data_IF_552807534233
#
_entry.id   IF_552807534233
#
_cell.length_a   1.000
_cell.length_b   1.000
_cell.length_c   1.000
_cell.angle_alpha   90.00
_cell.angle_beta   90.00
_cell.angle_gamma   90.00
#
_symmetry.space_group_name_H-M   'P 1'
#
loop_
_entity.id
_entity.type
_entity.pdbx_description
1 polymer ?
#
# COMPACT_ATOMS: atom_id res chain seq x y z
N UNK A 1 -19.39 9.35 12.43
CA UNK A 1 -21.24 9.48 11.86
C UNK A 1 -21.17 10.50 10.80
N UNK A 2 -21.90 9.57 10.10
CA UNK A 2 -21.99 9.68 8.30
C UNK A 2 -22.62 11.01 7.88
N UNK A 3 -22.72 12.21 8.94
CA UNK A 3 -23.51 13.04 8.89
C UNK A 3 -23.05 14.63 8.73
N UNK A 4 -21.45 13.95 7.93
CA UNK A 4 -20.21 15.17 7.46
C UNK A 4 -19.79 14.55 6.22
N UNK A 5 -20.11 13.81 5.24
CA UNK A 5 -19.78 13.28 4.09
C UNK A 5 -19.58 14.56 3.33
N UNK A 6 -18.51 15.01 2.88
CA UNK A 6 -18.53 16.20 2.06
C UNK A 6 -17.70 17.41 3.09
N UNK A 7 -17.44 16.96 3.95
CA UNK A 7 -17.18 18.19 5.23
C UNK A 7 -15.85 17.72 6.29
N UNK A 8 -15.42 16.45 6.05
CA UNK A 8 -14.63 15.51 7.27
C UNK A 8 -13.96 14.87 5.95
N UNK A 9 -12.49 14.70 6.23
CA UNK A 9 -12.15 13.62 5.63
C UNK A 9 -12.14 12.25 5.87
N UNK A 10 -12.51 12.27 7.67
CA UNK A 10 -12.26 10.54 7.62
C UNK A 10 -13.95 10.34 7.34
N UNK A 11 -15.23 11.04 7.52
CA UNK A 11 -16.05 10.84 7.39
C UNK A 11 -16.11 10.26 5.42
N UNK A 12 -15.13 10.56 4.80
CA UNK A 12 -15.26 10.51 3.30
C UNK A 12 -14.72 9.50 3.46
N UNK A 13 -13.64 9.26 4.24
CA UNK A 13 -12.44 7.85 3.99
C UNK A 13 -13.72 6.58 4.54
N UNK A 14 -14.47 6.48 5.81
CA UNK A 14 -15.15 6.13 5.97
C UNK A 14 -16.39 5.30 4.76
N UNK A 15 -17.04 6.15 3.97
CA UNK A 15 -18.13 6.56 3.32
C UNK A 15 -17.58 5.71 1.83
N UNK A 16 -16.39 6.07 1.47
CA UNK A 16 -15.81 5.61 0.30
C UNK A 16 -15.40 4.10 0.48
N UNK A 17 -14.60 3.66 1.63
CA UNK A 17 -14.41 2.64 1.64
C UNK A 17 -15.73 1.49 2.17
N UNK A 18 -16.77 1.48 3.11
CA UNK A 18 -17.96 1.49 2.41
C UNK A 18 -18.60 1.09 1.24
N UNK A 19 -18.96 2.35 0.26
CA UNK A 19 -18.91 2.02 -0.91
C UNK A 19 -18.41 1.16 -1.84
N UNK A 20 -17.03 1.29 -1.65
CA UNK A 20 -15.76 -0.11 -2.37
C UNK A 20 -15.68 -1.25 -2.01
N UNK A 21 -16.46 -1.55 -0.44
CA UNK A 21 -17.11 -3.13 0.00
C UNK A 21 -17.72 -3.58 -0.19
N UNK A 22 -19.01 -2.67 -0.33
CA UNK A 22 -20.40 -3.05 -1.10
C UNK A 22 -20.66 -2.98 -2.34
N UNK A 23 -19.62 -2.50 -3.36
CA UNK A 23 -19.77 -2.74 -4.11
C UNK A 23 -18.87 -4.09 -4.80
N UNK A 24 -17.70 -4.05 -4.91
CA UNK A 24 -16.98 -5.53 -4.60
C UNK A 24 -17.64 -6.53 -4.13
N UNK A 25 -18.34 -6.79 -2.82
CA UNK A 25 -18.72 -7.50 -2.24
C UNK A 25 -20.10 -8.37 -3.06
N UNK A 26 -20.88 -7.24 -3.35
CA UNK A 26 -21.83 -7.34 -4.40
C UNK A 26 -21.33 -8.29 -5.52
N UNK A 27 -20.38 -7.33 -6.22
CA UNK A 27 -20.15 -7.86 -7.75
C UNK A 27 -19.54 -9.62 -7.26
N UNK A 28 -18.78 -9.63 -6.42
CA UNK A 28 -18.16 -10.63 -6.25
C UNK A 28 -19.28 -11.94 -6.06
N UNK A 29 -20.29 -11.68 -4.94
CA UNK A 29 -21.69 -12.81 -4.73
C UNK A 29 -22.40 -13.18 -5.86
N UNK A 30 -22.81 -11.86 -7.10
CA UNK A 30 -23.68 -12.15 -8.16
C UNK A 30 -22.24 -12.73 -9.08
N UNK A 31 -21.00 -12.80 -8.93
CA UNK A 31 -19.87 -13.32 -10.06
C UNK A 31 -20.53 -14.98 -9.71
N UNK A 32 -20.32 -15.24 -8.30
CA UNK A 32 -20.33 -16.69 -7.27
C UNK A 32 -21.79 -17.03 -7.64
N UNK A 33 -22.93 -16.70 -7.98
CA UNK A 33 -24.25 -17.13 -8.08
C UNK A 33 -24.22 -16.96 -9.84
N UNK A 34 -23.25 -17.15 -10.68
CA UNK A 34 -23.26 -16.72 -12.00
C UNK A 34 -24.71 -16.07 -12.50
N UNK A 35 -24.53 -15.12 -12.13
CA UNK A 35 -26.63 -14.32 -12.19
C UNK A 35 -25.62 -12.43 -13.10
N UNK A 36 -24.39 -12.50 -13.39
CA UNK A 36 -23.65 -11.66 -13.68
C UNK A 36 -23.31 -11.69 -15.60
N UNK A 37 -23.98 -11.40 -16.31
CA UNK A 37 -23.23 -11.16 -17.49
C UNK A 37 -21.69 -11.06 -18.03
N UNK A 38 -21.42 -11.64 -19.21
CA UNK A 38 -20.01 -11.18 -19.40
C UNK A 38 -19.38 -9.93 -19.11
N UNK A 39 -20.30 -8.92 -20.23
CA UNK A 39 -20.55 -7.43 -20.47
C UNK A 39 -20.42 -6.56 -19.05
N UNK A 40 -21.70 -6.96 -18.29
CA UNK A 40 -21.29 -6.35 -16.97
C UNK A 40 -20.31 -6.75 -16.10
N UNK A 41 -20.23 -7.78 -16.17
CA UNK A 41 -19.25 -8.57 -14.63
C UNK A 41 -17.72 -7.40 -15.01
N UNK A 42 -17.29 -7.44 -16.15
CA UNK A 42 -16.29 -6.45 -16.76
C UNK A 42 -16.58 -5.16 -16.24
N UNK A 43 -17.04 -4.45 -16.45
CA UNK A 43 -17.95 -3.02 -16.02
C UNK A 43 -18.12 -3.28 -14.40
N UNK A 44 -18.24 -4.11 -14.04
CA UNK A 44 -18.22 -4.12 -12.69
C UNK A 44 -17.13 -3.87 -11.81
N UNK A 45 -16.09 -5.01 -12.83
CA UNK A 45 -14.61 -5.03 -11.92
C UNK A 45 -14.22 -3.71 -12.51
N UNK A 46 -14.27 -3.05 -13.93
CA UNK A 46 -13.73 -1.82 -13.48
C UNK A 46 -14.25 -0.53 -12.85
N UNK A 47 -15.38 -0.48 -12.11
CA UNK A 47 -16.11 0.49 -11.26
C UNK A 47 -15.86 0.16 -10.09
N UNK A 48 -15.93 -1.39 -9.49
CA UNK A 48 -14.62 -2.00 -8.61
C UNK A 48 -13.23 -1.09 -7.72
N UNK A 49 -12.43 -1.47 -9.35
CA UNK A 49 -11.36 -0.99 -9.46
C UNK A 49 -11.31 0.64 -9.43
N UNK A 50 -11.82 1.36 -9.67
CA UNK A 50 -11.67 3.21 -9.57
C UNK A 50 -12.46 3.20 -8.25
N UNK A 51 -13.18 2.48 -7.82
CA UNK A 51 -13.91 2.60 -6.58
C UNK A 51 -12.67 2.49 -5.54
N UNK A 52 -11.51 1.82 -5.43
CA UNK A 52 -10.45 1.28 -4.46
C UNK A 52 -8.99 2.39 -4.60
N UNK A 53 -9.13 2.66 -6.53
CA UNK A 53 -8.01 3.69 -6.20
C UNK A 53 -9.00 5.21 -5.46
N UNK A 54 -10.19 5.52 -5.57
CA UNK A 54 -10.76 6.82 -4.91
C UNK A 54 -10.59 6.53 -3.48
N UNK A 55 -10.77 5.41 -2.79
CA UNK A 55 -10.78 4.46 -1.64
C UNK A 55 -9.52 5.35 -1.21
N UNK A 56 -8.20 4.62 -1.35
CA UNK A 56 -7.11 4.86 -1.26
C UNK A 56 -6.71 6.33 -1.29
N UNK A 57 -7.75 6.97 -1.85
CA UNK A 57 -7.37 8.44 -2.60
C UNK A 57 -7.98 9.00 -0.88
N UNK A 58 -9.03 8.62 -0.17
CA UNK A 58 -9.59 9.40 0.30
C UNK A 58 -8.92 9.21 2.09
N UNK A 59 -8.50 7.66 2.02
CA UNK A 59 -7.21 7.21 2.75
C UNK A 59 -6.27 8.47 3.08
N UNK A 60 -5.53 8.98 2.17
CA UNK A 60 -4.60 9.79 2.14
C UNK A 60 -5.13 11.22 2.54
N UNK A 61 -5.94 11.68 2.15
CA UNK A 61 -6.89 12.96 2.21
C UNK A 61 -7.09 13.16 3.85
N UNK A 62 -6.65 12.02 4.48
CA UNK A 62 -6.90 11.83 5.87
C UNK A 62 -5.94 12.68 6.68
N UNK A 63 -4.76 12.00 6.27
CA UNK A 63 -3.34 12.48 6.85
C UNK A 63 -3.12 13.80 6.58
N UNK A 64 -3.26 13.99 5.12
CA UNK A 64 -3.14 15.27 4.70
C UNK A 64 -3.89 16.58 4.69
N UNK A 65 -4.71 16.31 5.90
CA UNK A 65 -6.32 17.51 6.51
C UNK A 65 -5.32 17.74 8.39
N UNK A 66 -4.40 16.54 8.54
CA UNK A 66 -4.14 16.87 9.82
C UNK A 66 -3.26 17.48 9.90
N UNK A 67 -3.32 19.09 9.64
CA UNK A 67 -2.03 20.24 9.35
C UNK A 67 -0.95 20.18 10.74
N UNK A 68 -1.29 19.73 11.55
CA UNK A 68 -0.66 19.60 13.15
C UNK A 68 0.86 18.69 13.01
N UNK A 69 0.36 17.74 12.12
CA UNK A 69 1.82 16.69 12.31
C UNK A 69 2.08 16.79 10.44
N UNK A 70 3.75 17.65 10.26
CA UNK A 70 4.34 17.90 9.06
C UNK A 70 4.96 17.30 8.58
N UNK A 71 4.89 15.67 9.37
CA UNK A 71 5.84 14.77 8.46
C UNK A 71 4.36 13.56 7.80
N UNK A 72 3.36 13.78 8.41
CA UNK A 72 2.20 13.20 7.33
C UNK A 72 1.62 14.39 6.52
N UNK A 73 1.68 15.72 6.40
CA UNK A 73 1.57 16.29 5.42
C UNK A 73 2.71 16.72 4.24
N UNK A 74 2.62 15.37 3.60
CA UNK A 74 3.82 15.29 2.65
C UNK A 74 3.59 14.86 1.84
N UNK A 75 4.16 14.92 -0.01
CA UNK A 75 4.14 14.22 -0.86
C UNK A 75 4.27 12.61 -0.73
N UNK A 76 5.29 12.48 0.55
CA UNK A 76 5.67 10.96 0.45
C UNK A 76 4.42 10.15 1.06
N UNK A 77 3.28 11.28 1.50
CA UNK A 77 2.11 10.56 2.54
C UNK A 77 1.55 9.77 1.03
N UNK A 78 1.01 10.09 0.37
CA UNK A 78 0.06 9.74 -0.83
C UNK A 78 0.65 9.00 -1.84
N UNK A 79 2.26 9.22 -1.90
CA UNK A 79 3.01 8.21 -2.72
C UNK A 79 3.03 6.58 -1.88
N UNK A 80 3.70 6.78 -1.02
CA UNK A 80 4.04 5.57 -0.01
C UNK A 80 2.31 5.08 0.35
N UNK A 81 1.03 5.55 0.31
CA UNK A 81 0.02 4.52 0.45
C UNK A 81 -0.32 4.05 -1.07
N UNK A 82 0.26 4.55 -2.18
CA UNK A 82 -0.25 4.13 -3.81
C UNK A 82 0.54 2.90 -3.91
N UNK A 83 2.03 2.95 -3.66
CA UNK A 83 2.83 2.49 -3.59
C UNK A 83 2.62 0.77 -3.39
N UNK A 84 2.26 1.20 -1.55
CA UNK A 84 1.46 0.32 -1.26
C UNK A 84 0.52 -1.20 -1.85
N UNK A 85 -0.04 -0.19 -2.81
CA UNK A 85 -0.93 -0.99 -3.89
C UNK A 85 -0.56 -1.60 -4.58
N UNK A 86 0.69 -1.12 -5.58
CA UNK A 86 1.10 -1.38 -6.71
C UNK A 86 1.86 -2.49 -5.78
N UNK A 87 2.88 -2.71 -4.98
CA UNK A 87 3.31 -3.43 -4.45
C UNK A 87 2.45 -5.02 -3.83
N UNK A 88 1.43 -4.80 -2.91
CA UNK A 88 0.94 -5.84 -2.47
C UNK A 88 -0.12 -6.57 -4.08
N UNK A 89 -0.95 -5.82 -3.69
CA UNK A 89 -1.75 -5.74 -4.91
C UNK A 89 -1.21 -7.01 -6.15
N UNK A 90 -0.82 -6.58 -7.28
CA UNK A 90 -0.39 -7.45 -8.05
C UNK A 90 0.06 -8.83 -6.88
N UNK A 91 0.89 -9.00 -6.70
CA UNK A 91 1.54 -10.33 -5.71
C UNK A 91 0.25 -11.07 -5.16
N UNK A 92 -0.74 -10.27 -4.71
CA UNK A 92 -1.96 -10.80 -4.12
C UNK A 92 -3.06 -11.38 -5.15
N UNK A 93 -2.81 -10.53 -6.11
CA UNK A 93 -3.64 -10.94 -7.36
C UNK A 93 -3.29 -12.18 -7.97
N UNK A 94 -1.38 -12.13 -7.91
CA UNK A 94 -1.52 -13.18 -8.70
C UNK A 94 -1.39 -14.77 -8.36
N UNK A 95 -1.11 -14.75 -6.63
CA UNK A 95 -1.36 -15.57 -5.98
C UNK A 95 -2.55 -16.32 -5.98
N UNK A 96 -3.85 -15.39 -6.25
CA UNK A 96 -5.28 -16.01 -6.29
C UNK A 96 -5.83 -16.15 -7.83
N UNK A 97 -4.92 -15.96 -8.41
CA UNK A 97 -4.90 -16.46 -9.88
C UNK A 97 -4.51 -18.20 -9.97
N UNK A 98 -3.25 -18.19 -9.37
CA UNK A 98 -2.79 -19.10 -9.28
C UNK A 98 -3.81 -20.56 -8.63
N UNK A 99 -3.91 -20.00 -7.39
CA UNK A 99 -4.97 -20.65 -6.39
C UNK A 99 -5.64 -21.30 -7.91
N UNK A 100 -6.44 -20.54 -8.74
CA UNK A 100 -7.16 -20.53 -9.30
C UNK A 100 -7.31 -20.93 -11.04
N UNK A 101 -5.97 -21.76 -11.11
CA UNK A 101 -5.65 -22.47 -11.84
C UNK A 101 -5.44 -22.02 -13.29
N UNK A 102 -5.32 -19.98 -13.13
CA UNK A 102 -5.47 -19.47 -14.56
C UNK A 102 -3.92 -19.26 -14.79
N UNK A 103 -3.65 -19.46 -16.07
CA UNK A 103 -2.40 -19.08 -16.54
C UNK A 103 -2.56 -18.54 -17.66
N UNK A 104 -1.63 -17.12 -17.92
CA UNK A 104 -1.52 -16.45 -18.86
C UNK A 104 -0.20 -15.52 -19.19
N UNK A 105 -0.15 -14.86 -20.40
CA UNK A 105 0.93 -13.88 -20.64
C UNK A 105 0.18 -12.71 -20.06
N UNK A 106 -0.39 -12.09 -19.67
CA UNK A 106 -0.82 -10.96 -18.84
C UNK A 106 -0.26 -10.85 -17.34
N UNK A 107 0.16 -12.15 -16.99
CA UNK A 107 -0.10 -12.18 -15.55
C UNK A 107 2.20 -12.29 -15.04
N UNK A 108 2.67 -12.13 -16.38
CA UNK A 108 4.24 -11.95 -16.45
C UNK A 108 4.13 -9.73 -16.25
N UNK A 109 3.43 -9.47 -16.62
CA UNK A 109 3.08 -8.32 -15.90
C UNK A 109 2.78 -7.80 -14.51
N UNK A 110 2.43 -8.04 -13.63
CA UNK A 110 2.40 -8.29 -12.57
C UNK A 110 3.45 -8.03 -11.74
N UNK A 111 4.70 -8.91 -11.80
CA UNK A 111 5.64 -8.62 -11.23
C UNK A 111 6.49 -7.66 -11.81
N UNK A 112 6.60 -7.36 -12.70
CA UNK A 112 6.79 -6.26 -13.69
C UNK A 112 6.67 -4.80 -12.66
N UNK A 113 4.98 -4.53 -12.69
CA UNK A 113 4.47 -3.59 -12.11
C UNK A 113 5.01 -3.50 -10.51
N UNK A 114 5.28 -4.61 -10.40
CA UNK A 114 5.94 -4.57 -8.06
C UNK A 114 6.98 -4.08 -8.43
N UNK A 115 7.98 -4.29 -9.10
CA UNK A 115 9.21 -4.61 -9.55
C UNK A 115 9.80 -3.17 -9.27
N UNK A 116 8.57 -2.11 -10.42
CA UNK A 116 8.77 -0.73 -10.45
C UNK A 116 7.91 -0.29 -9.84
N UNK A 117 7.52 -0.26 -8.81
CA UNK A 117 6.95 -0.40 -7.60
C UNK A 117 8.53 0.04 -6.35
N UNK A 118 8.81 -1.35 -6.37
CA UNK A 118 10.03 -0.78 -5.69
C UNK A 118 10.75 -0.40 -5.43
N UNK A 119 11.44 -0.16 -6.50
CA UNK A 119 12.31 0.78 -7.21
C UNK A 119 11.70 2.48 -6.54
N UNK A 120 10.47 2.60 -7.01
CA UNK A 120 10.22 3.80 -6.46
C UNK A 120 10.00 3.49 -4.59
N UNK A 121 9.81 3.19 -4.59
CA UNK A 121 10.01 3.14 -2.65
C UNK A 121 11.58 3.15 -2.46
N UNK A 122 12.54 2.58 -2.85
CA UNK A 122 13.57 2.69 -2.25
C UNK A 122 13.91 4.85 -3.03
N UNK A 123 13.36 5.21 -3.74
CA UNK A 123 13.89 6.06 -4.37
C UNK A 123 13.11 7.38 -2.96
N UNK A 124 11.63 7.01 -2.76
CA UNK A 124 10.94 7.34 -2.00
C UNK A 124 11.26 7.34 -0.52
N UNK A 125 12.20 6.73 -0.16
CA UNK A 125 12.59 6.36 1.38
C UNK A 125 13.86 6.44 1.79
N UNK A 126 14.92 6.84 0.35
CA UNK A 126 16.25 7.93 0.67
C UNK A 126 15.73 9.08 0.53
N UNK A 127 14.79 9.59 -0.14
CA UNK A 127 14.70 11.06 -0.43
C UNK A 127 13.63 11.22 1.11
N UNK A 128 12.81 10.93 1.10
CA UNK A 128 12.39 11.11 2.57
C UNK A 128 13.56 10.96 3.65
N UNK A 129 14.26 9.83 3.82
CA UNK A 129 15.40 10.31 4.90
C UNK A 129 16.44 11.51 4.69
N UNK A 130 16.65 11.89 3.42
CA UNK A 130 17.11 12.99 3.39
C UNK A 130 16.46 14.01 3.57
N UNK A 131 15.31 14.42 3.85
CA UNK A 131 14.52 15.65 3.94
C UNK A 131 14.48 15.46 5.64
N UNK A 132 14.33 14.30 6.50
CA UNK A 132 14.12 13.89 7.63
C UNK A 132 15.51 14.50 8.32
N UNK A 133 16.89 14.00 7.31
CA UNK A 133 18.10 14.52 8.14
C UNK A 133 18.78 16.21 7.48
N UNK A 134 17.53 16.80 6.99
CA UNK A 134 18.01 18.16 6.99
C UNK A 134 16.43 19.17 8.00
N UNK A 135 15.65 18.41 8.28
CA UNK A 135 14.28 18.83 9.28
C UNK A 135 15.62 19.26 10.54
N UNK A 136 15.99 19.96 10.72
CA UNK A 136 16.91 20.41 12.59
C UNK A 136 15.69 21.32 13.00
N UNK A 137 14.68 20.79 14.50
CA UNK A 137 14.35 21.49 15.14
C UNK A 137 15.47 21.99 16.52
N UNK A 138 15.12 23.02 16.96
CA UNK A 138 16.51 23.57 18.44
C UNK A 138 16.19 22.51 19.34
N UNK A 139 15.74 21.58 19.18
CA UNK A 139 15.91 20.43 19.96
C UNK A 139 15.98 19.06 19.59
N UNK A 140 15.38 18.39 18.92
CA UNK A 140 15.65 17.22 18.56
C UNK A 140 15.39 16.87 16.54
N UNK A 141 16.44 16.02 15.98
CA UNK A 141 16.45 16.07 14.76
C UNK A 141 14.94 14.63 14.47
N UNK A 142 14.56 14.86 13.28
CA UNK A 142 13.07 13.98 13.09
C UNK A 142 13.10 12.69 13.36
N UNK A 143 14.56 12.00 12.66
CA UNK A 143 15.19 10.76 12.62
C UNK A 143 15.49 10.36 14.30
N UNK A 144 15.54 11.23 15.31
CA UNK A 144 15.41 10.20 16.21
C UNK A 144 14.13 10.10 17.28
N UNK A 145 13.05 10.41 16.75
CA UNK A 145 11.63 9.92 16.91
C UNK A 145 11.34 8.92 16.32
N UNK A 146 12.23 7.86 15.60
CA UNK A 146 11.69 6.53 15.77
C UNK A 146 12.90 5.91 16.33
N UNK A 147 13.67 5.32 16.98
CA UNK A 147 14.81 4.40 17.24
C UNK A 147 15.25 3.54 15.92
N UNK A 148 16.13 3.62 15.09
CA UNK A 148 16.99 2.88 14.88
C UNK A 148 15.97 3.12 12.98
N UNK A 149 16.15 4.10 12.58
CA UNK A 149 14.81 4.49 11.53
C UNK A 149 15.77 3.68 10.53
N UNK A 150 16.46 4.25 10.24
CA UNK A 150 17.44 3.18 8.89
C UNK A 150 17.78 2.35 9.22
N UNK A 151 17.87 1.85 10.43
CA UNK A 151 17.47 -0.44 10.49
C UNK A 151 16.26 -0.67 9.91
N UNK A 152 15.08 -0.53 10.41
CA UNK A 152 14.05 -0.18 10.06
C UNK A 152 13.59 -0.50 8.30
N UNK A 153 14.08 0.73 7.98
CA UNK A 153 13.79 1.10 6.32
C UNK A 153 14.92 0.00 5.69
N UNK A 154 15.93 -0.63 5.92
CA UNK A 154 16.69 -1.36 5.77
C UNK A 154 15.94 -2.31 5.67
N UNK A 155 15.30 -3.29 6.87
CA UNK A 155 14.69 -4.24 6.94
C UNK A 155 13.56 -4.46 5.88
N UNK A 156 13.12 -3.42 5.84
CA UNK A 156 11.72 -3.17 5.03
C UNK A 156 12.38 -3.82 3.29
N UNK A 157 13.25 -2.86 3.02
CA UNK A 157 13.89 -3.39 1.43
C UNK A 157 14.25 -4.54 1.28
N UNK A 158 14.70 -5.13 2.51
CA UNK A 158 15.55 -6.57 2.12
C UNK A 158 13.98 -7.75 2.33
N UNK A 159 12.77 -7.36 3.30
CA UNK A 159 11.76 -8.19 2.73
C UNK A 159 11.03 -7.80 1.64
N UNK A 160 11.08 -6.72 1.37
CA UNK A 160 10.14 -6.42 -0.39
C UNK A 160 11.10 -7.15 -1.49
N UNK A 161 12.13 -6.93 -1.88
CA UNK A 161 12.84 -7.42 -1.89
C UNK A 161 13.44 -9.08 -2.15
N UNK A 162 13.39 -10.02 -1.12
CA UNK A 162 13.16 -10.92 -0.72
C UNK A 162 11.78 -11.65 -1.49
N UNK A 163 10.71 -11.28 -1.40
CA UNK A 163 9.16 -11.66 -1.59
C UNK A 163 9.34 -11.10 -2.97
N UNK A 164 9.61 -10.45 -4.23
CA UNK A 164 9.73 -10.21 -5.39
C UNK A 164 10.97 -11.37 -5.75
N UNK A 165 12.07 -11.87 -5.27
CA UNK A 165 12.79 -12.73 -5.32
C UNK A 165 11.91 -14.01 -5.59
N UNK A 166 11.40 -14.61 -4.15
CA UNK A 166 10.27 -15.59 -3.92
C UNK A 166 9.49 -15.88 -5.49
N UNK A 167 9.13 -14.87 -5.77
CA UNK A 167 7.83 -14.43 -6.60
C UNK A 167 8.90 -14.92 -8.23
N UNK A 168 10.23 -13.82 -8.43
CA UNK A 168 10.43 -13.87 -9.92
C UNK A 168 11.27 -15.24 -10.31
N UNK A 169 12.47 -15.25 -9.38
CA UNK A 169 13.19 -15.89 -9.45
C UNK A 169 12.68 -17.77 -10.21
N UNK A 170 11.41 -18.05 -9.82
CA UNK A 170 10.68 -19.43 -10.53
C UNK A 170 10.63 -19.33 -11.85
N UNK A 171 10.08 -17.99 -12.22
CA UNK A 171 9.75 -17.64 -13.87
C UNK A 171 11.04 -17.76 -14.49
N UNK A 172 12.32 -16.98 -14.03
CA UNK A 172 12.97 -16.96 -14.44
C UNK A 172 13.33 -18.33 -15.36
N UNK A 173 13.55 -18.77 -14.03
CA UNK A 173 13.73 -20.57 -14.53
C UNK A 173 12.92 -21.49 -15.25
N UNK A 174 12.01 -20.88 -16.07
CA UNK A 174 10.86 -20.89 -16.53
C UNK A 174 9.92 -22.01 -16.29
N UNK A 175 10.15 -22.16 -14.45
CA UNK A 175 8.91 -22.70 -13.66
C UNK A 175 7.49 -21.79 -13.41
N UNK A 176 6.56 -22.09 -13.21
CA UNK A 176 5.45 -21.81 -12.77
C UNK A 176 5.74 -21.50 -10.60
N UNK A 177 5.47 -20.02 -10.14
CA UNK A 177 6.16 -20.41 -8.68
C UNK A 177 5.02 -20.64 -8.25
N UNK A 178 5.29 -21.78 -6.89
CA UNK A 178 4.55 -22.75 -6.88
C UNK A 178 3.37 -21.95 -5.88
N UNK A 179 2.15 -21.99 -5.18
CA UNK A 179 1.41 -21.47 -3.82
C UNK A 179 2.12 -21.46 -2.92
N UNK A 180 2.58 -22.57 -1.89
CA UNK A 180 3.36 -21.96 -0.99
C UNK A 180 4.36 -20.98 -0.88
N UNK A 181 5.13 -21.04 -1.92
CA UNK A 181 6.15 -20.55 -1.95
C UNK A 181 5.84 -18.80 -2.18
N UNK A 182 4.38 -18.40 -3.02
CA UNK A 182 3.76 -17.07 -3.10
C UNK A 182 2.89 -16.75 -2.09
N UNK A 183 2.97 -18.01 -0.90
CA UNK A 183 2.10 -17.21 -0.11
C UNK A 183 3.12 -16.95 1.51
N UNK A 184 4.61 -17.94 1.04
CA UNK A 184 5.62 -17.15 1.77
C UNK A 184 6.12 -15.34 1.47
N UNK A 185 5.99 -15.37 0.14
CA UNK A 185 6.31 -14.01 -0.82
C UNK A 185 5.49 -13.27 0.26
N UNK A 186 4.11 -13.07 0.14
CA UNK A 186 3.23 -12.37 0.45
C UNK A 186 3.41 -12.18 1.59
N UNK A 187 3.55 -13.26 3.12
CA UNK A 187 3.98 -13.07 4.02
C UNK A 187 5.06 -12.02 4.49
N UNK A 188 6.07 -12.15 3.70
CA UNK A 188 7.57 -11.13 3.79
C UNK A 188 7.00 -9.79 3.07
N UNK A 189 6.35 -9.64 2.30
CA UNK A 189 5.65 -8.66 1.83
C UNK A 189 4.86 -7.68 2.67
N UNK A 190 3.58 -8.82 3.64
CA UNK A 190 3.19 -8.09 4.57
C UNK A 190 3.66 -7.12 5.62
N UNK A 191 5.03 -8.04 5.79
CA UNK A 191 5.87 -7.54 6.81
C UNK A 191 6.68 -6.32 6.95
N UNK A 192 7.27 -6.21 5.12
CA UNK A 192 7.91 -5.28 4.95
C UNK A 192 6.65 -3.88 4.85
N UNK A 193 5.47 -3.89 4.11
CA UNK A 193 4.53 -2.84 4.68
C UNK A 193 4.61 -2.43 5.93
N UNK A 194 4.10 -3.49 7.00
CA UNK A 194 3.82 -3.04 8.18
C UNK A 194 5.37 -2.44 9.25
N UNK A 195 6.44 -2.62 8.58
CA UNK A 195 7.67 -1.98 9.55
C UNK A 195 7.44 -0.81 8.36
N UNK A 196 7.27 -0.16 7.07
CA UNK A 196 6.75 1.13 6.59
C UNK A 196 5.79 1.36 7.30
N UNK A 197 4.28 1.09 7.43
CA UNK A 197 3.25 1.75 8.08
C UNK A 197 3.98 2.28 9.47
N UNK A 198 4.70 1.31 10.20
CA UNK A 198 5.09 1.50 11.46
C UNK A 198 5.92 2.70 11.71
N UNK A 199 7.06 3.16 11.15
CA UNK A 199 7.48 3.93 11.00
C UNK A 199 6.77 5.20 10.87
N UNK A 200 5.76 4.96 9.71
CA UNK A 200 5.10 6.01 9.00
C UNK A 200 3.96 6.71 10.43
N UNK A 201 3.30 5.75 11.22
CA UNK A 201 2.53 6.32 12.48
C UNK A 201 3.72 6.45 13.68
N UNK A 202 4.87 6.04 13.79
CA UNK A 202 5.89 6.33 14.55
C UNK A 202 6.51 7.88 14.15
N UNK A 203 6.74 8.15 12.97
CA UNK A 203 6.91 9.80 12.84
C UNK A 203 6.43 10.57 13.58
N UNK A 204 4.91 10.20 14.03
CA UNK A 204 4.20 11.40 14.52
C UNK A 204 4.47 12.59 15.14
N UNK A 205 5.24 13.71 14.58
CA UNK A 205 5.96 14.51 15.43
C UNK A 205 4.65 15.69 15.48
N UNK A 206 4.30 15.85 16.35
CA UNK A 206 3.00 17.15 16.81
C UNK A 206 3.67 18.66 16.97
N UNK A 207 3.63 19.22 16.19
CA UNK A 207 3.46 20.53 16.46
C UNK A 207 2.72 21.59 17.39
N UNK A 208 3.38 21.15 19.04
CA UNK A 208 2.96 22.36 19.97
C UNK A 208 2.68 21.64 21.24
N UNK A 209 3.94 20.28 21.01
CA UNK A 209 4.04 19.92 22.75
C UNK A 209 5.57 20.10 23.01
N UNK A 210 5.28 20.83 24.24
CA UNK A 210 6.34 21.41 24.98
C UNK A 210 7.17 20.47 25.28
N UNK A 211 7.94 19.57 25.22
CA UNK A 211 8.24 18.57 26.53
C UNK A 211 8.82 19.06 27.54
N UNK A 212 8.29 18.89 28.66
CA UNK A 212 8.61 19.43 29.79
C UNK A 212 10.04 18.43 30.22
N UNK A 213 11.39 19.55 30.45
CA UNK A 213 12.23 19.44 31.02
C UNK A 213 12.28 18.00 32.46
#
# INVERSE_FOLDING_TARGET
>A
SLNRVGASALSNEIASGSVFFAVGGIGWLLAVLKKLPPALRTLWLIITMVLGVVFVWMMVRVYNSIDTVPTWYSVWTPLGFFLTLFMGGPLLGYLLLRIAGVNGWAMRLLPAVSVLALVVIAIMVAMQGAELATIHSSIQQASALVPDYGSLMAWRMVLLAAALCCWIVPQLKGYQPAVPLLSVAFILMLAGELIGRGVFYGLHMTVGMAVAS
#
